data_IF_694582986243
#
_entry.id   IF_694582986243
#
_cell.length_a   1.000
_cell.length_b   1.000
_cell.length_c   1.000
_cell.angle_alpha   90.00
_cell.angle_beta   90.00
_cell.angle_gamma   90.00
#
_symmetry.space_group_name_H-M   'P 1'
#
loop_
_entity.id
_entity.type
_entity.pdbx_description
1 polymer ?
#
# COMPACT_ATOMS: atom_id res chain seq x y z
N UNK A 1 -4.16 18.78 6.64
CA UNK A 1 -5.21 19.38 7.44
C UNK A 1 -4.40 18.76 8.96
N UNK A 2 -4.05 19.50 9.96
CA UNK A 2 -4.52 18.82 10.74
C UNK A 2 -5.13 19.44 11.67
N UNK A 3 -6.07 18.35 12.44
CA UNK A 3 -7.45 18.73 13.05
C UNK A 3 -7.15 19.65 14.47
N UNK A 4 -8.52 20.52 14.72
CA UNK A 4 -8.52 21.10 16.18
C UNK A 4 -8.01 20.84 17.20
N UNK A 5 -7.67 20.94 17.98
CA UNK A 5 -7.14 21.46 19.62
C UNK A 5 -8.40 21.17 20.60
N UNK A 6 -9.84 21.57 19.68
CA UNK A 6 -11.35 21.39 20.55
C UNK A 6 -11.68 20.21 19.79
N UNK A 7 -11.86 19.76 18.33
CA UNK A 7 -11.46 18.30 18.05
C UNK A 7 -10.94 17.30 18.65
N UNK A 8 -9.71 17.16 19.06
CA UNK A 8 -9.12 16.15 20.09
C UNK A 8 -9.61 15.99 21.19
N UNK A 9 -9.73 17.36 22.06
CA UNK A 9 -10.40 17.13 23.06
C UNK A 9 -11.71 16.09 23.49
N UNK A 10 -12.69 16.32 22.18
CA UNK A 10 -14.08 15.76 22.19
C UNK A 10 -13.70 14.58 21.78
N UNK A 11 -12.82 13.95 20.87
CA UNK A 11 -12.58 12.66 20.78
C UNK A 11 -12.20 11.46 21.73
N UNK A 12 -11.01 12.05 22.88
CA UNK A 12 -10.57 11.78 24.04
C UNK A 12 -11.05 11.54 24.82
N UNK A 13 -12.60 12.32 25.04
CA UNK A 13 -13.36 12.40 25.91
C UNK A 13 -14.68 11.70 25.30
N UNK A 14 -14.89 10.97 24.10
CA UNK A 14 -16.30 10.07 23.87
C UNK A 14 -15.74 8.83 24.41
N UNK A 15 -16.70 8.33 24.91
CA UNK A 15 -16.85 7.03 25.31
C UNK A 15 -16.52 5.88 24.06
N UNK A 16 -15.71 4.59 24.10
CA UNK A 16 -16.05 3.59 22.78
C UNK A 16 -17.25 2.96 22.86
N UNK A 17 -18.19 3.12 23.87
CA UNK A 17 -19.88 2.78 23.54
C UNK A 17 -20.62 3.57 22.65
N UNK A 18 -20.17 4.88 22.39
CA UNK A 18 -20.58 5.92 21.75
C UNK A 18 -19.61 5.60 20.26
N UNK A 19 -19.06 4.56 20.38
CA UNK A 19 -18.73 4.66 18.51
C UNK A 19 -19.54 3.98 17.76
N UNK A 20 -19.70 4.36 16.62
CA UNK A 20 -20.78 3.51 15.46
C UNK A 20 -20.09 2.88 14.47
N UNK A 21 -19.87 1.72 14.43
CA UNK A 21 -19.94 0.68 13.62
C UNK A 21 -20.14 0.40 12.39
N UNK A 22 -21.77 1.21 12.12
CA UNK A 22 -22.40 0.48 11.38
C UNK A 22 -22.34 0.45 10.07
N UNK A 23 -21.42 1.80 9.62
CA UNK A 23 -20.18 1.21 8.41
C UNK A 23 -19.21 0.36 7.95
N UNK A 24 -18.88 -0.52 8.76
CA UNK A 24 -17.67 -1.24 9.18
C UNK A 24 -18.05 -2.59 9.30
N UNK A 25 -17.70 -3.61 8.56
CA UNK A 25 -17.99 -4.70 9.06
C UNK A 25 -16.72 -5.25 10.04
N UNK A 26 -17.23 -6.06 11.00
CA UNK A 26 -16.10 -6.26 11.90
C UNK A 26 -15.74 -7.72 11.41
N UNK A 27 -14.10 -7.28 11.46
CA UNK A 27 -13.18 -8.95 10.78
C UNK A 27 -13.08 -10.19 11.53
N UNK A 28 -13.35 -10.89 11.22
CA UNK A 28 -13.51 -11.90 12.11
C UNK A 28 -12.00 -12.83 12.35
N UNK A 29 -12.15 -13.42 13.25
CA UNK A 29 -10.84 -14.31 13.86
C UNK A 29 -10.29 -15.22 13.28
N UNK A 30 -10.94 -15.57 11.75
CA UNK A 30 -10.20 -16.45 11.04
C UNK A 30 -9.49 -15.61 10.00
N UNK A 31 -10.18 -14.58 9.54
CA UNK A 31 -9.22 -12.99 8.85
C UNK A 31 -7.74 -13.04 9.50
N UNK A 32 -7.48 -12.56 10.71
CA UNK A 32 -6.18 -12.29 11.26
C UNK A 32 -5.56 -13.92 11.24
N UNK A 33 -6.21 -15.22 11.65
CA UNK A 33 -5.31 -16.27 11.76
C UNK A 33 -4.87 -16.56 10.27
N UNK A 34 -5.05 -15.91 8.99
CA UNK A 34 -3.93 -15.71 7.49
C UNK A 34 -3.43 -14.53 7.46
N UNK A 35 -3.55 -13.71 8.04
CA UNK A 35 -3.32 -12.17 7.86
C UNK A 35 -1.94 -11.85 7.85
N UNK A 36 -1.03 -11.50 6.88
CA UNK A 36 -0.12 -11.30 6.22
C UNK A 36 0.49 -9.77 6.64
N UNK A 37 1.07 -9.79 7.90
CA UNK A 37 1.57 -8.44 8.09
C UNK A 37 2.74 -7.42 6.93
N UNK A 38 2.04 -6.74 6.48
CA UNK A 38 3.46 -6.70 5.43
C UNK A 38 3.72 -4.71 6.20
N UNK A 39 5.09 -4.81 5.89
CA UNK A 39 5.57 -3.71 6.35
C UNK A 39 6.21 -3.27 5.16
N UNK A 40 5.67 -1.58 4.80
CA UNK A 40 5.76 -1.34 3.42
C UNK A 40 7.55 -0.64 3.54
N UNK A 41 8.21 -1.56 2.55
CA UNK A 41 9.41 -1.02 3.00
C UNK A 41 9.80 -0.11 1.82
N UNK A 42 11.02 1.06 2.78
CA UNK A 42 11.23 1.96 2.24
C UNK A 42 11.81 1.84 0.59
N UNK A 43 11.20 2.04 0.02
CA UNK A 43 11.75 2.51 -1.87
C UNK A 43 12.96 3.11 -2.14
N UNK A 44 14.11 2.86 -2.38
CA UNK A 44 15.43 3.52 -2.60
C UNK A 44 15.25 4.11 -4.12
N UNK A 45 15.18 5.31 -4.01
CA UNK A 45 15.27 6.38 -5.33
C UNK A 45 16.93 5.75 -6.02
N UNK A 46 17.03 4.87 -7.16
CA UNK A 46 18.02 5.48 -7.81
C UNK A 46 17.55 5.27 -9.50
N UNK A 47 18.45 6.17 -10.23
CA UNK A 47 18.66 6.58 -11.50
C UNK A 47 18.99 5.80 -12.54
N UNK A 48 17.61 5.40 -13.17
CA UNK A 48 18.03 4.12 -14.24
C UNK A 48 18.26 4.80 -15.64
N UNK A 49 18.60 4.29 -16.96
CA UNK A 49 18.25 4.28 -18.00
C UNK A 49 16.73 3.31 -18.20
N UNK A 50 16.17 3.62 -19.13
CA UNK A 50 15.14 2.46 -20.06
C UNK A 50 15.27 3.22 -21.39
N UNK A 51 15.23 2.70 -22.29
CA UNK A 51 15.09 2.24 -23.37
C UNK A 51 13.36 3.27 -23.94
N UNK A 52 13.53 4.38 -24.94
CA UNK A 52 12.47 4.75 -24.90
C UNK A 52 11.21 4.53 -25.22
N UNK A 53 11.24 3.25 -26.28
CA UNK A 53 10.10 2.58 -26.53
C UNK A 53 9.17 2.22 -25.30
N UNK A 54 9.86 1.56 -24.38
CA UNK A 54 9.32 0.73 -22.92
C UNK A 54 9.05 1.78 -22.54
N UNK A 55 9.18 3.03 -22.28
CA UNK A 55 9.15 3.86 -21.54
C UNK A 55 7.64 4.81 -21.77
N UNK A 56 7.70 4.44 -22.89
CA UNK A 56 6.18 5.30 -23.79
C UNK A 56 5.66 4.52 -23.06
N UNK A 57 5.59 3.02 -23.59
CA UNK A 57 4.57 1.85 -23.69
C UNK A 57 3.96 2.09 -22.56
N UNK A 58 4.90 1.96 -20.84
CA UNK A 58 4.26 2.47 -19.73
C UNK A 58 3.49 3.89 -19.26
N UNK A 59 3.98 4.69 -20.28
CA UNK A 59 3.24 5.86 -19.83
C UNK A 59 1.46 6.11 -20.60
N UNK A 60 1.61 5.05 -21.77
CA UNK A 60 0.41 4.90 -22.33
C UNK A 60 -1.17 4.68 -21.44
N UNK A 61 -0.63 3.94 -20.37
CA UNK A 61 -1.62 3.83 -19.55
C UNK A 61 -1.70 4.59 -18.08
N UNK A 62 -1.12 6.17 -18.64
CA UNK A 62 -1.54 7.10 -17.83
C UNK A 62 -0.46 7.33 -16.09
N UNK A 63 -0.92 7.74 -15.50
CA UNK A 63 -0.36 7.81 -14.05
C UNK A 63 -0.01 7.01 -13.40
N UNK A 64 1.42 6.39 -12.59
CA UNK A 64 1.71 5.77 -11.95
C UNK A 64 2.30 4.78 -12.61
N UNK A 65 3.14 4.91 -13.95
CA UNK A 65 3.89 4.24 -14.76
C UNK A 65 5.08 3.81 -14.10
N UNK A 66 5.35 4.48 -13.15
CA UNK A 66 6.91 4.10 -12.23
C UNK A 66 6.72 2.96 -11.41
N UNK A 67 5.34 2.92 -10.90
CA UNK A 67 4.82 1.92 -9.98
C UNK A 67 4.48 0.72 -10.63
N UNK A 68 4.55 0.76 -12.17
CA UNK A 68 4.32 -0.76 -12.77
C UNK A 68 5.44 -1.05 -12.89
N UNK A 69 6.46 -0.13 -13.50
CA UNK A 69 8.15 -1.03 -13.92
C UNK A 69 8.63 -1.30 -12.65
N UNK A 70 8.15 -0.79 -11.10
CA UNK A 70 8.98 -1.77 -9.96
C UNK A 70 7.99 -2.74 -9.93
N UNK A 71 6.36 -2.68 -9.71
CA UNK A 71 5.81 -4.13 -10.02
C UNK A 71 6.33 -5.25 -11.26
N UNK A 72 6.60 -4.88 -12.34
CA UNK A 72 7.29 -6.19 -13.38
C UNK A 72 8.57 -6.63 -12.82
N UNK A 73 9.79 -5.58 -12.33
CA UNK A 73 10.98 -5.70 -11.66
C UNK A 73 11.07 -6.80 -10.61
N UNK A 74 9.35 -6.37 -10.03
CA UNK A 74 9.85 -7.54 -8.84
C UNK A 74 9.06 -8.97 -8.71
N UNK A 75 7.97 -8.88 -9.83
CA UNK A 75 7.72 -10.14 -10.21
C UNK A 75 8.72 -10.80 -11.28
N UNK A 76 9.25 -10.40 -12.28
CA UNK A 76 10.64 -10.94 -12.66
C UNK A 76 11.51 -11.18 -11.46
N UNK A 77 12.06 -10.68 -10.54
CA UNK A 77 12.66 -11.17 -9.54
C UNK A 77 12.22 -12.29 -8.52
N UNK A 78 10.99 -11.79 -8.32
CA UNK A 78 10.09 -13.55 -7.45
C UNK A 78 10.17 -14.82 -8.16
N UNK A 79 10.00 -14.41 -9.63
CA UNK A 79 10.15 -15.55 -10.60
C UNK A 79 11.56 -16.30 -10.55
N UNK A 80 12.49 -15.78 -10.38
CA UNK A 80 13.63 -16.15 -10.37
C UNK A 80 13.91 -16.83 -9.52
N UNK A 81 14.12 -16.16 -8.12
CA UNK A 81 14.04 -16.58 -6.95
C UNK A 81 13.32 -17.85 -6.34
N UNK A 82 11.87 -17.88 -7.31
CA UNK A 82 11.45 -19.28 -7.05
C UNK A 82 11.87 -20.11 -7.59
N UNK A 83 12.55 -20.52 -8.77
CA UNK A 83 13.17 -21.23 -9.45
C UNK A 83 14.74 -21.76 -8.88
N UNK A 84 14.97 -21.61 -7.28
CA UNK A 84 16.07 -22.14 -7.22
C UNK A 84 15.52 -22.89 -5.52
N UNK A 85 14.67 -23.11 -5.77
CA UNK A 85 13.79 -24.32 -4.82
C UNK A 85 13.19 -25.65 -4.76
#
# INVERSE_FOLDING_TARGET
>A
MPLSKQRLKQIATTPDSEIDYSDISALSPEFWKNAKVVFPQPKKKVTIRINTDVLDWFKKEGKGYQSRINAVLRSFKESLEGQDH
#
